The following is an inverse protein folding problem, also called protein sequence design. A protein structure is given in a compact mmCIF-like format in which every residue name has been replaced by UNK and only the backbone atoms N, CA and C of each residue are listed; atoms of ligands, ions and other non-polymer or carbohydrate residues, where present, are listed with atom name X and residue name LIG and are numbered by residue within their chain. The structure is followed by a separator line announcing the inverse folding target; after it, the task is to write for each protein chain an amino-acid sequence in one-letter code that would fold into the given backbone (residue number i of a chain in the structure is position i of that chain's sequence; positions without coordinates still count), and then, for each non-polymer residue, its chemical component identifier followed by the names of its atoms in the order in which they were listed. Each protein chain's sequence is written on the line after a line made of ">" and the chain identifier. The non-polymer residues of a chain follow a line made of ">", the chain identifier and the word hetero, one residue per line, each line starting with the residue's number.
data_IF_452822850739
#
_entry.id   IF_452822850739
#
_cell.length_a   1.000
_cell.length_b   1.000
_cell.length_c   1.000
_cell.angle_alpha   90.00
_cell.angle_beta   90.00
_cell.angle_gamma   90.00
#
_symmetry.space_group_name_H-M   'P 1'
#
loop_
_entity.id
_entity.type
_entity.pdbx_description
1 polymer ?
#
# COMPACT_ATOMS: atom_id res chain seq x y z
N UNK A 1 15.35 -25.37 21.16
CA UNK A 1 14.77 -23.74 21.46
C UNK A 1 14.26 -23.04 20.22
N UNK A 2 13.17 -22.85 19.21
CA UNK A 2 12.85 -22.95 18.22
C UNK A 2 12.31 -21.31 18.15
N UNK A 3 13.47 -20.23 17.46
CA UNK A 3 13.01 -18.86 17.67
C UNK A 3 12.47 -18.98 16.42
N UNK A 4 11.04 -17.98 16.74
CA UNK A 4 10.29 -16.97 16.13
C UNK A 4 10.64 -16.23 15.76
N UNK A 5 10.79 -16.09 14.29
CA UNK A 5 11.36 -15.02 13.74
C UNK A 5 10.44 -13.96 13.09
N UNK A 6 10.48 -13.11 13.44
CA UNK A 6 9.36 -11.83 13.42
C UNK A 6 9.70 -10.91 11.99
N UNK A 7 8.82 -10.77 10.88
CA UNK A 7 9.06 -10.15 9.88
C UNK A 7 7.96 -9.11 9.82
N UNK A 8 8.71 -8.18 9.77
CA UNK A 8 7.26 -6.79 10.36
C UNK A 8 6.41 -6.18 8.91
N UNK A 9 5.32 -6.13 9.07
CA UNK A 9 4.44 -5.48 8.16
C UNK A 9 3.69 -4.11 8.21
N UNK A 10 4.39 -3.34 8.16
CA UNK A 10 3.75 -2.06 8.69
C UNK A 10 2.75 -1.82 7.57
N UNK A 11 1.44 -1.49 8.52
CA UNK A 11 0.39 -0.68 7.63
C UNK A 11 0.82 0.98 6.77
N UNK A 12 0.09 0.96 5.86
CA UNK A 12 0.12 2.31 5.19
C UNK A 12 -1.72 3.38 4.92
N UNK A 13 -1.33 4.44 5.09
CA UNK A 13 -2.60 4.85 4.68
C UNK A 13 -2.21 6.06 3.18
N UNK A 14 -2.87 6.06 2.38
CA UNK A 14 -3.17 6.80 1.42
C UNK A 14 -3.62 8.16 1.77
N UNK A 15 -2.63 8.98 1.74
CA UNK A 15 -2.72 10.73 2.29
C UNK A 15 -3.42 11.27 0.93
N UNK A 16 -3.37 11.03 0.06
CA UNK A 16 -4.56 11.32 -1.46
C UNK A 16 -4.15 9.97 -2.52
N UNK A 17 -5.30 9.96 -2.99
CA UNK A 17 -5.88 9.31 -4.12
C UNK A 17 -6.76 9.89 -4.96
N UNK A 18 -5.74 9.46 -6.34
CA UNK A 18 -6.44 10.05 -7.44
C UNK A 18 -6.91 8.85 -8.54
N UNK A 19 -7.74 8.49 -9.33
CA UNK A 19 -8.45 7.63 -10.56
C UNK A 19 -8.14 8.66 -11.54
N UNK A 20 -7.09 8.31 -12.23
CA UNK A 20 -6.73 9.46 -13.41
C UNK A 20 -7.08 8.81 -14.88
N UNK A 21 -7.68 6.97 -14.69
CA UNK A 21 -8.57 6.42 -15.79
C UNK A 21 -8.91 5.19 -15.48
N UNK A 22 -8.85 4.17 -16.28
CA UNK A 22 -9.57 2.86 -16.56
C UNK A 22 -8.74 2.51 -17.61
N UNK A 23 -7.92 1.15 -17.39
CA UNK A 23 -6.31 0.55 -18.00
C UNK A 23 -8.00 -0.81 -18.84
N UNK A 24 -7.16 -0.96 -19.54
CA UNK A 24 -7.56 -2.32 -20.91
C UNK A 24 -7.94 -3.59 -19.98
N UNK A 25 -6.70 -3.77 -18.67
CA UNK A 25 -7.18 -5.02 -18.02
C UNK A 25 -8.11 -4.55 -17.04
N UNK A 26 -9.00 -3.45 -17.27
CA UNK A 26 -10.17 -3.33 -16.02
C UNK A 26 -9.69 -3.00 -15.12
N UNK A 27 -8.15 -2.25 -14.52
CA UNK A 27 -7.82 -1.83 -13.72
C UNK A 27 -8.06 -0.27 -13.49
N UNK A 28 -7.87 0.36 -12.32
CA UNK A 28 -7.47 1.85 -12.26
C UNK A 28 -6.02 2.50 -13.12
N UNK A 29 -5.87 3.32 -13.15
CA UNK A 29 -4.41 4.04 -13.82
C UNK A 29 -4.73 4.64 -12.27
N UNK A 30 -4.23 5.19 -11.21
CA UNK A 30 -3.41 5.66 -9.67
C UNK A 30 -2.52 7.00 -10.01
N UNK A 31 -3.03 7.89 -9.19
CA UNK A 31 -1.76 8.48 -8.39
C UNK A 31 -2.26 8.82 -6.73
N UNK A 32 -1.33 8.45 -5.85
CA UNK A 32 -1.25 8.39 -4.82
C UNK A 32 -0.32 9.29 -3.70
N UNK A 33 -0.69 9.11 -2.79
CA UNK A 33 0.79 9.88 -1.50
C UNK A 33 0.81 8.15 -1.01
N UNK A 34 1.40 7.52 -0.31
CA UNK A 34 1.65 6.93 0.40
C UNK A 34 2.59 7.32 1.56
N UNK A 35 1.69 6.76 3.00
CA UNK A 35 2.54 7.02 4.13
C UNK A 35 2.17 5.73 4.99
N UNK A 36 3.84 5.39 5.28
CA UNK A 36 3.75 3.86 6.32
C UNK A 36 3.13 4.89 8.11
N UNK A 37 2.74 3.73 8.49
CA UNK A 37 2.57 4.25 10.04
C UNK A 37 3.58 3.54 10.88
N UNK A 38 3.84 4.44 11.64
CA UNK A 38 4.96 3.90 12.91
C UNK A 38 4.29 2.59 13.64
N UNK A 39 5.66 2.09 13.71
CA UNK A 39 5.12 1.01 14.60
C UNK A 39 5.68 0.74 16.06
#
# INVERSE_FOLDING_TARGET
>A
MNTIKRWPAPAKLNLFLHITGRRADGYHQLQSVFQFLDY
#
